data_IF_191028533794
#
_entry.id   IF_191028533794
#
_cell.length_a   1.000
_cell.length_b   1.000
_cell.length_c   1.000
_cell.angle_alpha   90.00
_cell.angle_beta   90.00
_cell.angle_gamma   90.00
#
_symmetry.space_group_name_H-M   'P 1'
#
loop_
_entity.id
_entity.type
_entity.pdbx_description
1 polymer ?
#
# COMPACT_ATOMS: atom_id res chain seq x y z
N UNK A 1 12.32 -15.70 18.41
CA UNK A 1 12.60 -14.72 17.33
C UNK A 1 11.90 -15.07 15.91
N UNK A 2 11.39 -14.99 15.67
CA UNK A 2 10.92 -15.53 14.00
C UNK A 2 11.66 -14.77 13.20
N UNK A 3 12.60 -15.06 11.75
CA UNK A 3 12.92 -14.91 11.06
C UNK A 3 12.27 -13.69 10.12
N UNK A 4 12.41 -13.00 9.21
CA UNK A 4 11.71 -12.58 8.61
C UNK A 4 12.30 -12.70 6.69
N UNK A 5 11.70 -13.43 6.17
CA UNK A 5 11.99 -14.03 4.65
C UNK A 5 11.47 -12.75 4.04
N UNK A 6 12.17 -11.83 3.16
CA UNK A 6 11.77 -10.85 2.47
C UNK A 6 11.97 -11.31 1.11
N UNK A 7 11.38 -11.08 -0.33
CA UNK A 7 11.64 -11.23 -2.07
C UNK A 7 11.81 -10.29 -2.13
N UNK A 8 12.92 -9.46 -3.34
CA UNK A 8 12.84 -8.93 -4.18
C UNK A 8 12.42 -9.50 -5.63
N UNK A 9 11.49 -8.85 -5.85
CA UNK A 9 11.00 -9.11 -7.51
C UNK A 9 11.92 -8.04 -8.28
N UNK A 10 12.71 -8.40 -9.69
CA UNK A 10 13.19 -7.40 -10.56
C UNK A 10 12.12 -7.33 -11.37
N UNK A 11 12.14 -5.71 -11.71
CA UNK A 11 10.77 -5.32 -12.37
C UNK A 11 9.54 -5.44 -12.03
N UNK A 12 8.89 -6.16 -11.10
CA UNK A 12 7.85 -6.76 -10.59
C UNK A 12 6.99 -5.64 -10.52
N UNK A 13 7.01 -4.25 -10.34
CA UNK A 13 6.33 -2.84 -10.28
C UNK A 13 5.26 -3.00 -11.91
N UNK A 14 5.99 -3.32 -12.76
CA UNK A 14 5.41 -3.02 -13.75
C UNK A 14 4.55 -4.33 -14.13
N UNK A 15 4.14 -5.14 -13.90
CA UNK A 15 3.23 -6.61 -13.69
C UNK A 15 2.55 -6.01 -12.54
N UNK A 16 2.51 -5.26 -11.82
CA UNK A 16 0.82 -4.59 -11.11
C UNK A 16 0.75 -3.87 -11.55
N UNK A 17 1.13 -2.59 -12.53
CA UNK A 17 0.83 -1.69 -13.15
C UNK A 17 -0.21 -2.47 -14.13
N UNK A 18 0.12 -3.26 -14.83
CA UNK A 18 -0.63 -3.81 -16.10
C UNK A 18 -2.02 -4.68 -15.62
N UNK A 19 -2.08 -5.51 -14.27
CA UNK A 19 -3.02 -6.17 -13.15
C UNK A 19 -3.91 -4.86 -12.54
N UNK A 20 -3.20 -3.77 -12.21
CA UNK A 20 -4.35 -2.81 -12.02
C UNK A 20 -4.97 -1.94 -13.04
N UNK A 21 -4.44 -2.09 -14.21
CA UNK A 21 -4.86 -1.25 -14.89
C UNK A 21 -6.20 -1.91 -15.66
N UNK A 22 -5.86 -3.59 -15.87
CA UNK A 22 -6.96 -4.15 -16.34
C UNK A 22 -8.10 -4.12 -15.56
N UNK A 23 -7.98 -3.55 -13.75
CA UNK A 23 -8.73 -3.89 -13.38
C UNK A 23 -9.68 -2.43 -13.20
N UNK A 24 -8.59 -1.54 -13.78
CA UNK A 24 -9.15 0.05 -13.77
C UNK A 24 -10.65 0.75 -14.22
N UNK A 25 -11.05 -0.34 -15.02
CA UNK A 25 -12.25 0.03 -16.08
C UNK A 25 -13.29 -0.41 -15.25
N UNK A 26 -13.45 -1.70 -14.64
CA UNK A 26 -14.49 -1.45 -13.92
C UNK A 26 -14.96 -0.97 -12.36
N UNK A 27 -13.67 -0.61 -11.59
CA UNK A 27 -13.72 0.15 -10.71
C UNK A 27 -13.85 1.29 -11.07
N UNK A 28 -13.61 2.31 -12.16
CA UNK A 28 -14.19 3.40 -12.69
C UNK A 28 -15.91 3.29 -13.04
N UNK A 29 -16.50 2.14 -13.74
CA UNK A 29 -17.40 1.58 -13.86
C UNK A 29 -18.36 1.59 -12.69
N UNK A 30 -17.89 0.93 -11.59
CA UNK A 30 -17.98 0.95 -10.02
C UNK A 30 -18.44 1.88 -9.70
N UNK A 31 -17.41 3.21 -9.83
CA UNK A 31 -17.56 4.62 -8.91
C UNK A 31 -18.43 5.26 -9.92
N UNK A 32 -18.73 5.43 -11.14
CA UNK A 32 -19.82 5.74 -11.58
C UNK A 32 -20.99 5.52 -11.42
N UNK A 33 -21.56 4.32 -10.80
CA UNK A 33 -22.72 3.62 -10.52
C UNK A 33 -23.23 4.51 -8.87
N UNK A 34 -22.01 4.60 -7.68
CA UNK A 34 -22.37 5.31 -6.49
C UNK A 34 -21.82 6.86 -6.95
N UNK A 35 -22.09 7.12 -8.04
CA UNK A 35 -21.87 8.42 -8.56
C UNK A 35 -22.52 9.46 -7.18
N UNK A 36 -22.86 10.57 -6.88
CA UNK A 36 -23.85 11.29 -6.04
C UNK A 36 -23.62 10.80 -4.54
N UNK A 37 -23.45 10.02 -4.26
CA UNK A 37 -23.28 9.07 -3.13
C UNK A 37 -21.95 10.16 -1.96
N UNK A 38 -21.45 10.61 -2.61
CA UNK A 38 -20.22 11.30 -1.65
C UNK A 38 -19.20 10.26 -1.55
N UNK A 39 -19.15 8.90 -1.66
CA UNK A 39 -18.59 8.16 -1.86
C UNK A 39 -17.88 7.37 -2.50
N UNK A 40 -16.29 7.11 -2.31
CA UNK A 40 -15.37 6.98 -3.43
C UNK A 40 -14.30 5.42 -3.33
N UNK A 41 -14.21 4.65 -4.33
CA UNK A 41 -13.42 3.84 -3.67
C UNK A 41 -12.45 3.27 -4.03
N UNK A 42 -11.12 3.48 -3.90
CA UNK A 42 -9.47 3.32 -4.35
C UNK A 42 -9.23 2.18 -3.89
N UNK A 43 -8.20 1.53 -5.36
CA UNK A 43 -7.49 -0.03 -5.19
C UNK A 43 -6.25 0.44 -4.32
N UNK A 44 -5.61 1.17 -4.23
CA UNK A 44 -4.56 1.67 -3.70
C UNK A 44 -4.46 2.78 -2.41
N UNK A 45 -3.81 2.50 -1.64
CA UNK A 45 -3.46 3.23 -0.80
C UNK A 45 -1.53 3.07 -0.67
N UNK A 46 -0.99 4.78 -1.10
CA UNK A 46 0.64 4.70 -0.99
C UNK A 46 1.39 5.60 0.08
N UNK A 47 2.48 5.20 0.65
CA UNK A 47 2.75 5.92 1.72
C UNK A 47 4.46 5.91 1.79
N UNK A 48 4.49 7.63 1.52
CA UNK A 48 5.93 7.75 1.56
C UNK A 48 6.73 8.55 2.71
N UNK A 49 7.94 7.32 2.58
CA UNK A 49 9.10 7.65 3.71
C UNK A 49 10.36 8.22 3.35
N UNK A 50 10.89 9.14 3.57
CA UNK A 50 12.33 9.45 3.34
C UNK A 50 13.80 9.10 4.26
N UNK A 51 14.37 8.29 3.88
CA UNK A 51 15.59 7.63 4.54
C UNK A 51 16.20 9.26 5.14
N UNK A 52 17.10 8.54 6.23
CA UNK A 52 17.94 9.51 6.69
C UNK A 52 19.24 10.09 5.69
N UNK A 53 19.61 9.47 4.57
CA UNK A 53 20.35 9.38 3.45
C UNK A 53 20.03 10.27 2.16
N UNK A 54 18.35 10.76 2.12
CA UNK A 54 17.69 11.32 1.34
C UNK A 54 16.48 10.33 0.52
N UNK A 55 17.24 9.05 0.56
CA UNK A 55 16.27 7.58 -0.35
C UNK A 55 14.77 8.11 -0.09
N UNK A 56 14.19 7.74 -1.46
CA UNK A 56 12.89 7.82 -0.69
C UNK A 56 12.08 6.32 -1.11
N UNK A 57 11.54 5.68 -0.12
CA UNK A 57 10.88 4.62 -0.37
C UNK A 57 9.12 4.97 -0.15
N UNK A 58 8.50 4.53 -1.32
CA UNK A 58 6.89 4.25 -1.46
C UNK A 58 6.43 2.68 -1.36
N UNK A 59 5.87 2.78 0.23
CA UNK A 59 4.88 1.29 0.09
C UNK A 59 3.69 1.70 -0.46
N UNK A 60 3.21 0.29 -1.08
CA UNK A 60 2.28 0.65 -1.96
C UNK A 60 1.20 -0.56 -1.16
N UNK A 61 -0.19 -0.29 -0.99
CA UNK A 61 -1.00 -1.42 -0.19
C UNK A 61 -2.50 -1.55 -0.88
N UNK A 62 -2.67 -2.57 -2.05
CA UNK A 62 -3.37 -3.05 -2.81
C UNK A 62 -4.84 -3.56 -1.80
N UNK A 63 -5.75 -2.25 -1.76
CA UNK A 63 -7.01 -3.24 -1.58
C UNK A 63 -8.08 -2.09 -1.88
N UNK A 64 -9.46 -2.51 -0.82
CA UNK A 64 -10.62 -1.54 -1.01
C UNK A 64 -10.57 -0.64 -0.02
N UNK A 65 -10.27 0.82 -0.33
CA UNK A 65 -10.06 2.19 0.28
C UNK A 65 -11.27 2.71 0.23
N UNK A 66 -12.02 3.09 0.76
CA UNK A 66 -13.48 4.09 1.30
C UNK A 66 -13.21 5.57 1.27
N UNK A 67 -13.51 6.18 1.12
CA UNK A 67 -13.32 7.22 1.27
C UNK A 67 -14.75 8.31 0.56
N UNK A 68 -15.19 9.23 1.94
CA UNK A 68 -15.99 10.27 1.56
C UNK A 68 -15.56 11.52 0.94
N UNK A 69 -16.04 11.84 -0.07
CA UNK A 69 -15.81 12.96 -0.74
C UNK A 69 -16.48 14.42 0.29
N UNK A 70 -16.01 15.65 0.55
CA UNK A 70 -17.11 16.37 1.64
C UNK A 70 -16.52 17.28 0.39
N UNK A 71 -17.30 18.56 0.35
CA UNK A 71 -17.02 19.86 0.32
C UNK A 71 -16.25 20.78 1.05
N UNK A 72 -15.53 21.50 1.44
CA UNK A 72 -14.92 22.83 2.13
C UNK A 72 -14.87 23.39 1.95
N UNK A 73 -15.13 24.57 2.16
CA UNK A 73 -14.53 26.14 1.56
C UNK A 73 -14.60 25.99 -0.05
N UNK A 74 -15.29 25.28 -0.69
CA UNK A 74 -15.24 24.88 -2.27
C UNK A 74 -13.90 23.98 -2.20
N UNK A 75 -13.28 23.63 -1.69
CA UNK A 75 -12.41 22.68 -1.51
C UNK A 75 -12.73 21.29 -2.06
N UNK A 76 -12.72 19.87 -2.80
CA UNK A 76 -12.78 18.93 -2.40
C UNK A 76 -11.73 18.20 -1.38
N UNK A 77 -12.42 17.47 -0.02
CA UNK A 77 -11.87 16.66 0.96
C UNK A 77 -11.89 14.81 0.97
N UNK A 78 -11.04 14.61 1.17
CA UNK A 78 -10.97 13.04 0.85
C UNK A 78 -10.98 12.46 2.10
N UNK A 79 -11.92 12.12 2.48
CA UNK A 79 -11.91 11.64 4.17
C UNK A 79 -11.85 9.85 4.19
N UNK A 80 -11.02 9.05 4.32
CA UNK A 80 -11.00 7.67 5.01
C UNK A 80 -11.66 7.23 5.53
N UNK A 81 -12.51 6.33 5.17
CA UNK A 81 -13.93 5.74 6.09
C UNK A 81 -13.76 4.14 6.78
N UNK A 82 -12.21 3.33 5.84
CA UNK A 82 -12.00 2.32 5.51
C UNK A 82 -11.98 1.33 5.34
N UNK A 83 -12.46 -0.14 5.36
CA UNK A 83 -11.69 -1.26 4.06
C UNK A 83 -13.23 -1.81 3.93
N UNK A 84 -13.87 -1.56 4.65
CA UNK A 84 -15.45 -2.33 4.59
C UNK A 84 -16.68 -1.07 3.89
N UNK A 85 -17.18 -2.01 3.34
CA UNK A 85 -18.59 -1.20 2.27
C UNK A 85 -19.29 -0.29 3.12
N UNK A 86 -19.54 1.32 2.99
CA UNK A 86 -20.29 1.73 3.79
C UNK A 86 -21.58 1.04 4.14
N UNK A 87 -22.14 1.23 5.48
CA UNK A 87 -23.57 1.03 5.43
C UNK A 87 -24.64 2.16 4.72
N UNK A 88 -24.37 3.12 4.18
CA UNK A 88 -25.17 3.89 3.66
C UNK A 88 -25.16 3.22 2.03
N UNK A 89 -24.31 2.56 1.53
CA UNK A 89 -24.03 2.02 0.13
C UNK A 89 -24.54 0.83 0.15
N UNK A 90 -25.42 0.64 1.38
CA UNK A 90 -26.48 -1.25 1.36
C UNK A 90 -26.69 -1.63 0.15
N UNK A 91 -27.98 -0.61 -0.71
CA UNK A 91 -28.85 -0.75 -1.55
C UNK A 91 -27.54 -0.68 -2.92
N UNK A 92 -26.68 -0.12 -3.03
CA UNK A 92 -25.71 -0.34 -3.89
C UNK A 92 -24.72 -1.68 -4.29
N UNK A 93 -24.80 -2.18 -5.55
CA UNK A 93 -24.19 -3.30 -5.80
C UNK A 93 -22.98 -3.30 -5.11
N UNK A 94 -22.53 -4.68 -5.48
CA UNK A 94 -20.65 -4.38 -4.73
C UNK A 94 -19.78 -4.00 -5.48
N UNK A 95 -18.72 -3.97 -5.35
CA UNK A 95 -17.61 -4.01 -6.04
C UNK A 95 -16.94 -4.63 -6.65
N UNK A 96 -16.74 -4.69 -7.79
CA UNK A 96 -16.19 -5.36 -8.49
C UNK A 96 -14.64 -6.06 -7.62
N UNK A 97 -14.31 -7.36 -7.43
CA UNK A 97 -13.47 -8.25 -7.14
C UNK A 97 -12.16 -7.44 -7.52
N UNK A 98 -11.08 -7.60 -6.53
CA UNK A 98 -9.88 -6.63 -6.63
C UNK A 98 -9.08 -7.58 -7.11
N UNK A 99 -7.99 -8.23 -7.90
CA UNK A 99 -7.21 -9.28 -8.06
C UNK A 99 -5.95 -8.99 -7.32
N UNK A 100 -5.60 -7.43 -6.74
CA UNK A 100 -4.75 -7.28 -6.17
C UNK A 100 -4.72 -6.92 -4.50
N UNK A 101 -6.46 -7.72 -3.66
CA UNK A 101 -6.45 -7.16 -2.21
C UNK A 101 -5.13 -8.11 -1.68
N UNK A 102 -4.88 -7.03 -0.93
CA UNK A 102 -3.97 -7.28 -0.21
C UNK A 102 -2.27 -8.05 -0.38
N UNK A 103 -2.22 -7.24 -1.59
CA UNK A 103 -1.14 -6.92 -2.24
C UNK A 103 -0.16 -6.03 -1.63
N UNK A 104 0.90 -6.26 -0.90
CA UNK A 104 2.08 -4.85 -0.08
C UNK A 104 3.10 -5.40 -0.64
N UNK A 105 3.66 -3.88 -0.97
CA UNK A 105 5.10 -3.98 -1.58
C UNK A 105 5.92 -2.42 -0.95
N UNK A 106 6.86 -2.53 -0.66
CA UNK A 106 7.82 -1.17 -0.51
C UNK A 106 9.27 -1.35 -2.29
N UNK A 107 8.54 -0.19 -3.01
CA UNK A 107 9.79 0.40 -3.73
C UNK A 107 10.59 1.14 -3.33
N UNK A 108 11.69 1.06 -3.41
CA UNK A 108 12.97 2.23 -3.27
C UNK A 108 13.50 2.63 -3.93
N UNK A 109 13.71 4.03 -4.08
CA UNK A 109 13.92 4.93 -5.51
C UNK A 109 13.15 4.97 -6.08
N UNK A 110 13.18 4.93 -7.82
CA UNK A 110 12.65 5.07 -8.83
C UNK A 110 12.31 3.75 -9.27
N UNK A 111 13.70 2.68 -9.06
CA UNK A 111 13.48 1.46 -9.45
C UNK A 111 11.92 0.32 -10.25
N UNK A 112 11.91 -0.35 -10.93
CA UNK A 112 10.94 -1.19 -10.89
C UNK A 112 11.19 -2.28 -10.25
N UNK A 113 11.58 -2.48 -9.55
CA UNK A 113 11.72 -3.37 -8.29
C UNK A 113 11.07 -3.51 -6.86
N UNK A 114 10.73 -4.45 -7.02
CA UNK A 114 9.77 -4.43 -5.86
C UNK A 114 10.25 -5.21 -4.22
N UNK A 115 9.94 -4.93 -3.36
CA UNK A 115 10.41 -5.75 -2.07
C UNK A 115 9.26 -5.70 -1.41
N UNK A 116 8.83 -7.60 -1.17
CA UNK A 116 7.61 -7.92 -0.65
C UNK A 116 8.21 -8.89 0.69
N UNK A 117 7.31 -9.17 2.00
CA UNK A 117 7.36 -10.37 2.85
C UNK A 117 7.14 -11.52 2.01
N UNK A 118 7.80 -12.32 2.61
CA UNK A 118 7.26 -13.71 1.92
C UNK A 118 6.21 -14.60 1.83
N UNK A 119 5.36 -13.89 2.63
CA UNK A 119 3.78 -14.46 2.76
C UNK A 119 3.05 -13.85 1.60
N UNK A 120 3.61 -12.81 1.71
CA UNK A 120 2.53 -11.81 0.37
C UNK A 120 3.09 -12.24 -1.41
N UNK A 121 4.45 -12.43 -1.45
CA UNK A 121 5.10 -13.02 -2.25
C UNK A 121 4.47 -14.12 -3.04
N UNK A 122 4.45 -15.45 -1.67
CA UNK A 122 3.81 -16.74 -2.18
C UNK A 122 2.20 -16.73 -2.44
N UNK A 123 1.11 -15.43 -2.09
CA UNK A 123 -0.18 -15.54 -2.27
C UNK A 123 0.09 -14.84 -4.49
N UNK A 124 0.88 -14.11 -4.42
CA UNK A 124 0.91 -13.55 -5.33
C UNK A 124 2.32 -13.52 -6.43
N UNK A 125 2.77 -14.97 -6.43
CA UNK A 125 4.12 -15.63 -7.55
C UNK A 125 2.88 -15.46 -8.50
N UNK A 126 1.99 -15.68 -8.70
CA UNK A 126 1.38 -15.88 -10.13
C UNK A 126 1.77 -14.64 -11.22
N UNK A 127 1.64 -13.21 -10.40
CA UNK A 127 1.79 -12.09 -10.93
C UNK A 127 3.38 -12.03 -11.25
N UNK A 128 4.30 -12.22 -11.11
CA UNK A 128 5.54 -12.42 -10.81
C UNK A 128 6.25 -13.37 -12.00
N UNK A 129 5.61 -14.04 -12.45
CA UNK A 129 6.02 -15.28 -13.29
C UNK A 129 6.88 -15.06 -14.65
N UNK A 130 8.11 -15.85 -14.97
CA UNK A 130 9.42 -15.18 -15.77
C UNK A 130 10.00 -14.23 -15.33
N UNK A 131 9.88 -13.46 -14.00
CA UNK A 131 10.27 -12.61 -13.66
C UNK A 131 11.60 -13.18 -12.66
N UNK A 132 13.21 -12.60 -12.78
CA UNK A 132 13.95 -12.53 -11.74
C UNK A 132 13.18 -12.62 -10.25
N UNK A 133 13.66 -13.44 -9.12
CA UNK A 133 13.61 -13.04 -8.07
C UNK A 133 14.64 -13.27 -6.64
N UNK A 134 14.77 -13.03 -5.59
CA UNK A 134 15.96 -13.03 -4.64
C UNK A 134 15.37 -13.14 -3.53
N UNK A 135 15.81 -13.82 -3.02
CA UNK A 135 15.01 -14.48 -0.97
C UNK A 135 16.09 -14.02 -0.34
N UNK A 136 15.64 -12.83 0.44
CA UNK A 136 16.62 -12.28 1.81
C UNK A 136 15.97 -12.07 3.14
N UNK A 137 17.29 -13.32 3.54
CA UNK A 137 16.89 -13.75 5.22
C UNK A 137 17.01 -12.47 5.91
N UNK A 138 16.38 -11.85 6.44
CA UNK A 138 16.58 -10.49 7.90
C UNK A 138 16.42 -11.39 9.10
N UNK A 139 17.67 -11.21 9.23
CA UNK A 139 17.96 -11.11 10.74
C UNK A 139 17.16 -9.86 11.12
N UNK A 140 16.74 -9.91 12.67
CA UNK A 140 16.36 -9.01 13.48
C UNK A 140 17.73 -8.65 14.30
N UNK A 141 18.13 -7.11 13.77
CA UNK A 141 18.91 -6.53 14.51
C UNK A 141 19.01 -6.59 16.37
N UNK A 142 19.66 -6.98 16.73
CA UNK A 142 19.44 -7.27 18.32
C UNK A 142 20.38 -5.31 18.35
N UNK A 143 19.50 -4.43 18.38
CA UNK A 143 19.97 -2.68 18.88
C UNK A 143 18.71 -1.86 18.11
N UNK A 144 17.84 -1.65 19.28
CA UNK A 144 18.17 -0.25 20.01
C UNK A 144 17.46 0.05 21.22
N UNK A 145 17.71 -1.10 22.47
CA UNK A 145 17.52 -0.24 23.97
C UNK A 145 18.78 0.67 23.87
N UNK A 146 18.51 2.37 24.29
CA UNK A 146 19.20 2.64 24.94
C UNK A 146 20.14 3.74 24.03
N UNK A 147 19.71 4.60 23.88
CA UNK A 147 20.64 5.94 23.92
C UNK A 147 20.07 6.86 24.27
N UNK A 148 19.35 7.09 25.53
CA UNK A 148 19.09 8.76 26.04
C UNK A 148 20.13 9.75 26.18
N UNK A 149 19.97 10.54 25.28
CA UNK A 149 21.09 11.72 26.03
C UNK A 149 20.82 12.18 27.33
N UNK A 150 22.41 12.03 28.07
CA UNK A 150 22.17 12.30 29.41
C UNK A 150 21.32 13.51 29.43
N UNK A 151 20.87 13.80 30.54
CA UNK A 151 20.57 14.86 31.16
C UNK A 151 21.42 15.86 31.29
N UNK A 152 21.79 16.89 31.17
CA UNK A 152 22.57 18.45 31.64
C UNK A 152 21.85 18.56 32.74
N UNK A 153 22.04 18.18 34.10
CA UNK A 153 21.25 19.06 35.38
C UNK A 153 21.62 20.26 35.15
N UNK A 154 20.98 21.01 35.23
CA UNK A 154 21.68 22.77 35.42
C UNK A 154 22.36 22.76 37.01
N UNK A 155 23.45 23.11 36.98
CA UNK A 155 24.05 23.81 38.01
C UNK A 155 23.37 25.14 38.13
N UNK A 156 23.27 25.44 39.44
CA UNK A 156 22.62 26.31 40.15
C UNK A 156 23.44 27.71 39.67
#
# INVERSE_FOLDING_TARGET
MRMRRLVLVKGGYERVKEALEKYREQLYHYNSLISGTGFYLKPLHIVYHTLADGTRKKYHYYGRYWYRLERRNGRLVWRYVGREKPRELADAPDPPPNPLDGLRFARIGDSNDILLDYETFERFKWLFEGLETLILEVVPSRRSAGLRPARREPTV
#
